data_IF_745993414468
#
_entry.id   IF_745993414468
#
_cell.length_a   1.000
_cell.length_b   1.000
_cell.length_c   1.000
_cell.angle_alpha   90.00
_cell.angle_beta   90.00
_cell.angle_gamma   90.00
#
_symmetry.space_group_name_H-M   'P 1'
#
loop_
_entity.id
_entity.type
_entity.pdbx_description
1 polymer ?
#
# COMPACT_ATOMS: atom_id res chain seq x y z
N UNK A 1 11.36 9.80 48.73
CA UNK A 1 10.35 10.69 47.36
C UNK A 1 10.98 11.19 46.64
N UNK A 2 12.35 11.68 46.06
CA UNK A 2 12.71 11.90 45.53
C UNK A 2 13.66 11.09 44.34
N UNK A 3 13.35 9.96 44.40
CA UNK A 3 13.73 8.80 43.31
C UNK A 3 12.87 8.71 42.04
N UNK A 4 11.27 8.67 42.91
CA UNK A 4 9.70 8.30 42.03
C UNK A 4 9.73 9.79 40.83
N UNK A 5 10.48 11.12 41.73
CA UNK A 5 9.96 12.46 40.74
C UNK A 5 11.22 11.93 39.60
N UNK A 6 12.79 11.56 40.09
CA UNK A 6 13.64 11.79 39.14
C UNK A 6 13.46 10.71 37.77
N UNK A 7 12.82 9.17 38.35
CA UNK A 7 12.27 8.35 37.19
C UNK A 7 11.16 9.21 36.85
N UNK A 8 10.26 9.72 36.79
CA UNK A 8 9.40 10.09 36.21
C UNK A 8 9.68 10.92 35.15
N UNK A 9 10.73 12.12 35.43
CA UNK A 9 11.03 13.06 34.40
C UNK A 9 11.79 12.11 33.61
N UNK A 10 12.64 11.46 34.20
CA UNK A 10 13.25 10.53 32.77
C UNK A 10 12.54 9.94 31.51
N UNK A 11 11.53 8.96 32.34
CA UNK A 11 10.74 8.14 31.69
C UNK A 11 9.90 9.10 30.65
N UNK A 12 9.10 10.28 31.12
CA UNK A 12 8.87 11.21 30.03
C UNK A 12 9.83 12.18 29.27
N UNK A 13 10.93 12.88 29.31
CA UNK A 13 12.26 13.20 28.24
C UNK A 13 12.45 12.01 27.57
N UNK A 14 12.58 10.58 28.16
CA UNK A 14 12.83 9.50 27.30
C UNK A 14 11.67 9.71 26.05
N UNK A 15 10.30 9.24 26.72
CA UNK A 15 9.13 9.23 25.97
C UNK A 15 9.23 9.73 24.91
N UNK A 16 9.54 11.45 25.04
CA UNK A 16 9.36 12.99 24.33
C UNK A 16 10.06 12.40 23.14
N UNK A 17 11.46 12.19 23.12
CA UNK A 17 12.35 12.12 22.60
C UNK A 17 12.49 11.03 21.33
N UNK A 18 11.86 9.93 22.17
CA UNK A 18 11.34 9.12 21.34
C UNK A 18 10.47 9.11 20.24
N UNK A 19 9.21 9.53 20.59
CA UNK A 19 8.53 10.21 20.03
C UNK A 19 8.89 11.27 19.10
N UNK A 20 9.64 11.60 19.12
CA UNK A 20 10.42 12.62 17.50
C UNK A 20 10.94 12.52 16.85
N UNK A 21 11.41 11.52 17.78
CA UNK A 21 12.64 10.69 16.46
C UNK A 21 11.69 9.90 15.99
N UNK A 22 10.80 9.41 16.02
CA UNK A 22 9.52 8.35 15.25
C UNK A 22 8.93 8.94 14.42
N UNK A 23 8.35 10.14 15.13
CA UNK A 23 7.32 10.98 14.49
C UNK A 23 7.91 12.45 14.33
N UNK A 24 9.27 12.73 13.98
CA UNK A 24 9.83 13.62 13.22
C UNK A 24 9.57 14.94 12.82
N UNK A 25 8.20 14.62 11.47
CA UNK A 25 7.60 15.18 11.26
C UNK A 25 6.25 15.95 11.68
N UNK A 26 5.78 15.20 12.84
CA UNK A 26 4.74 15.29 13.21
C UNK A 26 3.78 14.38 13.27
N UNK A 27 3.80 13.69 12.05
CA UNK A 27 2.93 12.98 11.10
C UNK A 27 2.30 11.35 11.81
N UNK A 28 1.38 10.86 12.04
CA UNK A 28 0.85 9.84 12.27
C UNK A 28 1.42 8.62 11.80
N UNK A 29 1.36 7.53 12.53
CA UNK A 29 1.49 5.91 11.74
C UNK A 29 1.12 5.61 10.24
N UNK A 30 0.23 6.57 10.11
CA UNK A 30 -0.56 6.52 8.54
C UNK A 30 0.15 7.32 7.36
N UNK A 31 1.28 7.92 8.16
CA UNK A 31 2.14 9.08 7.28
C UNK A 31 3.01 7.45 6.76
N UNK A 32 3.82 7.92 5.15
CA UNK A 32 4.53 7.05 4.75
C UNK A 32 5.83 7.74 4.91
N UNK A 33 5.98 8.74 5.95
CA UNK A 33 7.15 9.51 5.96
C UNK A 33 7.82 9.04 7.45
N UNK A 34 8.92 9.74 7.53
CA UNK A 34 10.10 9.06 8.88
C UNK A 34 11.20 7.90 8.79
N UNK A 35 12.03 7.93 9.19
CA UNK A 35 13.11 7.20 8.81
C UNK A 35 13.23 5.74 9.35
N UNK A 36 12.05 5.91 10.33
CA UNK A 36 11.52 3.90 10.57
C UNK A 36 10.80 3.59 9.20
N UNK A 37 9.98 4.32 9.04
CA UNK A 37 9.12 3.60 8.16
C UNK A 37 9.89 3.97 6.69
N UNK A 38 10.88 4.48 5.76
CA UNK A 38 11.54 4.99 4.92
C UNK A 38 12.64 3.37 4.68
N UNK A 39 13.14 2.67 6.60
CA UNK A 39 13.76 2.03 6.68
C UNK A 39 13.14 0.59 6.07
N UNK A 40 11.90 0.39 6.74
CA UNK A 40 10.84 -0.84 6.73
C UNK A 40 10.48 -0.73 5.14
N UNK A 41 10.25 0.37 4.38
CA UNK A 41 9.61 0.71 3.06
C UNK A 41 11.27 0.45 2.06
N UNK A 42 12.03 0.47 2.09
CA UNK A 42 13.39 0.26 1.47
C UNK A 42 13.84 -0.76 0.68
N UNK A 43 13.08 -1.75 0.88
CA UNK A 43 13.27 -3.25 0.94
C UNK A 43 11.49 -3.32 -0.10
N UNK A 44 10.73 -2.78 0.12
CA UNK A 44 9.42 -3.21 -0.96
C UNK A 44 9.94 -2.92 -2.21
N UNK A 45 9.20 -3.57 -2.97
CA UNK A 45 8.93 -3.94 -4.75
C UNK A 45 7.81 -2.84 -4.99
N UNK A 46 7.88 -2.03 -6.13
CA UNK A 46 7.26 -1.63 -6.58
C UNK A 46 6.62 -1.38 -7.92
N UNK A 47 5.46 -1.47 -8.40
CA UNK A 47 5.26 -1.39 -9.62
C UNK A 47 5.65 -0.18 -10.36
N UNK A 48 5.17 -0.08 -11.78
CA UNK A 48 5.84 0.88 -12.59
C UNK A 48 4.36 2.08 -12.65
N UNK A 49 3.72 1.29 -12.35
CA UNK A 49 2.09 2.31 -12.47
C UNK A 49 1.55 3.44 -10.84
N UNK A 50 1.60 4.48 -11.14
CA UNK A 50 0.86 5.56 -10.26
C UNK A 50 1.75 5.57 -8.71
N UNK A 51 3.30 6.25 -9.29
CA UNK A 51 3.28 6.89 -8.03
C UNK A 51 4.36 5.22 -7.06
N UNK A 52 5.20 4.73 -7.80
CA UNK A 52 4.90 3.04 -7.19
C UNK A 52 4.20 2.46 -6.38
N UNK A 53 2.76 2.01 -7.18
CA UNK A 53 2.34 1.03 -6.11
C UNK A 53 2.89 -0.61 -5.51
N UNK A 54 2.06 -1.10 -4.91
CA UNK A 54 2.49 -2.63 -4.69
C UNK A 54 2.10 -3.32 -5.17
N UNK A 55 2.32 -4.98 -5.31
CA UNK A 55 1.62 -5.92 -5.91
C UNK A 55 1.56 -6.38 -7.40
N UNK A 56 1.03 -6.71 -7.81
CA UNK A 56 0.99 -7.74 -9.52
C UNK A 56 1.07 -6.76 -10.44
N UNK A 57 1.98 -6.16 -10.91
CA UNK A 57 2.31 -5.57 -12.29
C UNK A 57 1.95 -6.58 -13.82
N UNK A 58 1.58 -5.83 -14.94
CA UNK A 58 1.13 -6.80 -15.86
C UNK A 58 2.66 -7.30 -16.50
N UNK A 59 2.53 -8.44 -17.13
CA UNK A 59 4.02 -8.95 -18.05
C UNK A 59 3.85 -8.13 -19.58
N UNK A 60 3.28 -7.31 -19.74
CA UNK A 60 3.07 -6.90 -21.12
C UNK A 60 1.72 -6.32 -21.59
N UNK A 61 1.90 -5.97 -22.40
CA UNK A 61 0.56 -5.50 -23.28
C UNK A 61 -0.72 -6.94 -23.28
N UNK A 62 -1.97 -6.98 -23.05
CA UNK A 62 -2.98 -7.66 -22.90
C UNK A 62 -2.90 -8.63 -24.22
N UNK A 63 -2.72 -9.53 -23.51
CA UNK A 63 -3.25 -11.06 -24.74
C UNK A 63 -4.56 -10.83 -24.82
N UNK A 64 -5.25 -11.77 -25.98
CA UNK A 64 -6.66 -11.54 -26.27
C UNK A 64 -7.31 -12.81 -25.66
N UNK A 65 -6.76 -13.64 -24.92
CA UNK A 65 -6.84 -14.67 -23.96
C UNK A 65 -7.00 -14.41 -23.05
N UNK A 66 -6.42 -13.68 -22.67
CA UNK A 66 -6.34 -13.57 -20.92
C UNK A 66 -7.16 -12.63 -20.53
N UNK A 67 -7.88 -12.43 -19.14
CA UNK A 67 -8.63 -11.72 -18.93
C UNK A 67 -7.74 -10.66 -17.81
N UNK A 68 -7.75 -9.03 -18.24
CA UNK A 68 -6.77 -8.40 -17.05
C UNK A 68 -7.83 -7.93 -16.03
N UNK A 69 -7.33 -8.10 -14.88
CA UNK A 69 -7.65 -7.44 -13.31
C UNK A 69 -6.89 -6.27 -13.10
N UNK A 70 -7.70 -5.02 -12.76
CA UNK A 70 -7.60 -3.99 -12.23
C UNK A 70 -7.86 -4.04 -10.72
N UNK A 71 -6.75 -4.19 -10.34
CA UNK A 71 -6.93 -3.84 -8.42
C UNK A 71 -6.76 -2.40 -8.03
N UNK A 72 -7.73 -1.67 -7.67
CA UNK A 72 -7.66 -0.02 -7.08
C UNK A 72 -8.06 0.14 -6.05
N UNK A 73 -7.17 0.80 -5.16
CA UNK A 73 -7.58 0.74 -3.57
C UNK A 73 -6.56 1.76 -2.82
N UNK A 74 -6.71 2.00 -1.15
CA UNK A 74 -6.22 2.38 -0.65
C UNK A 74 -4.74 1.93 0.15
N UNK A 75 -4.47 2.02 1.59
CA UNK A 75 -3.42 1.64 2.29
C UNK A 75 -3.87 0.60 2.45
N UNK A 76 -4.99 -0.24 2.59
CA UNK A 76 -5.53 -2.09 2.92
C UNK A 76 -4.90 -2.37 1.24
N UNK A 77 -5.53 -2.00 0.04
CA UNK A 77 -4.76 -2.55 -0.90
C UNK A 77 -3.32 -1.98 -1.26
N UNK A 78 -2.85 -1.20 -0.71
CA UNK A 78 -1.37 -0.98 -0.85
C UNK A 78 -0.76 -2.23 0.24
N UNK A 79 -1.42 -2.81 0.91
CA UNK A 79 -0.56 -3.51 1.78
C UNK A 79 -0.10 -3.06 3.17
N UNK A 80 -0.52 -2.21 3.79
CA UNK A 80 -0.45 -1.74 4.80
C UNK A 80 0.14 -2.40 6.05
N UNK A 81 1.28 -2.46 6.93
CA UNK A 81 1.89 -3.53 8.11
C UNK A 81 2.22 -4.81 7.48
N UNK A 82 2.00 -5.03 5.76
CA UNK A 82 2.47 -6.44 5.03
C UNK A 82 3.70 -6.25 4.75
N UNK A 83 4.85 -6.95 5.07
CA UNK A 83 6.12 -7.10 4.59
C UNK A 83 6.34 -7.66 3.65
N UNK A 84 6.01 -9.05 3.63
CA UNK A 84 5.85 -9.90 2.74
C UNK A 84 4.80 -9.87 1.36
N UNK A 85 5.71 -9.52 0.03
CA UNK A 85 4.68 -9.42 -0.70
C UNK A 85 3.98 -10.21 -1.00
N UNK A 86 4.45 -11.73 -1.36
CA UNK A 86 3.57 -12.79 -1.55
C UNK A 86 2.27 -12.55 -0.62
N UNK A 87 2.19 -12.32 0.37
CA UNK A 87 0.99 -11.75 1.49
C UNK A 87 -0.02 -10.93 1.02
N UNK A 88 0.33 -10.04 0.61
CA UNK A 88 -0.36 -9.13 0.05
C UNK A 88 -1.99 -9.67 -0.68
N UNK A 89 -2.63 -9.26 -0.47
CA UNK A 89 -4.70 -10.05 -0.81
C UNK A 89 -4.31 -9.79 -2.50
N UNK A 90 -3.50 -8.81 -3.23
CA UNK A 90 -3.79 -8.87 -4.70
C UNK A 90 -2.66 -9.69 -5.19
N UNK A 91 -1.46 -9.93 -5.15
CA UNK A 91 -0.68 -11.32 -5.15
C UNK A 91 -1.44 -12.70 -4.47
N UNK A 92 -2.08 -12.79 -3.39
CA UNK A 92 -2.67 -14.15 -3.21
C UNK A 92 -3.78 -14.05 -3.87
N UNK A 93 -4.51 -13.54 -4.19
CA UNK A 93 -5.38 -13.14 -5.18
C UNK A 93 -5.40 -13.93 -7.16
N UNK A 94 -3.92 -13.61 -7.33
CA UNK A 94 -3.67 -13.65 -8.86
C UNK A 94 -3.12 -15.28 -8.64
N UNK A 95 -2.19 -15.54 -7.28
CA UNK A 95 -1.84 -16.45 -7.24
C UNK A 95 -3.16 -17.93 -7.18
N UNK A 96 -4.17 -17.72 -6.33
CA UNK A 96 -5.38 -18.25 -6.09
C UNK A 96 -6.17 -18.13 -7.53
N UNK A 97 -6.22 -17.27 -8.61
CA UNK A 97 -6.57 -16.87 -10.16
C UNK A 97 -6.15 -18.26 -10.50
N UNK A 98 -4.35 -18.30 -11.04
CA UNK A 98 -4.32 -19.20 -11.95
C UNK A 98 -3.95 -20.66 -11.57
N UNK A 99 -4.18 -20.70 -10.15
CA UNK A 99 -4.48 -22.26 -9.72
C UNK A 99 -5.82 -22.66 -9.96
N UNK A 100 -7.29 -21.94 -10.73
CA UNK A 100 -7.98 -22.28 -11.34
C UNK A 100 -7.70 -22.60 -12.31
N UNK A 101 -6.52 -22.58 -13.56
CA UNK A 101 -6.29 -22.61 -15.17
C UNK A 101 -6.87 -21.73 -15.49
N UNK A 102 -7.11 -20.46 -15.02
CA UNK A 102 -7.83 -19.32 -16.07
C UNK A 102 -6.78 -18.33 -16.14
N UNK A 103 -6.83 -18.17 -17.09
CA UNK A 103 -5.08 -16.94 -17.66
C UNK A 103 -5.74 -15.28 -17.32
N UNK A 104 -5.25 -15.07 -16.62
CA UNK A 104 -5.02 -13.96 -15.77
C UNK A 104 -3.93 -12.80 -15.99
N UNK A 105 -3.90 -11.71 -15.95
CA UNK A 105 -3.41 -10.79 -15.42
C UNK A 105 -3.66 -9.94 -14.67
N UNK A 106 -2.64 -9.14 -14.10
CA UNK A 106 -3.41 -8.23 -12.80
C UNK A 106 -2.47 -7.17 -12.78
N UNK A 107 -3.02 -5.98 -12.34
CA UNK A 107 -2.73 -4.74 -12.68
C UNK A 107 -3.23 -3.83 -10.78
N UNK A 108 -1.89 -3.29 -10.18
CA UNK A 108 -2.66 -3.04 -9.70
C UNK A 108 -2.22 -1.13 -8.85
N UNK A 109 -3.08 -0.93 -8.24
CA UNK A 109 -3.17 0.91 -8.91
C UNK A 109 -3.76 1.09 -7.17
N UNK A 110 -2.70 1.27 -6.26
CA UNK A 110 -2.78 1.35 -4.56
C UNK A 110 -1.97 2.25 -3.90
N UNK A 111 -2.97 3.55 -3.77
CA UNK A 111 -1.92 4.79 -2.65
C UNK A 111 -2.51 4.61 -1.05
N UNK A 112 -1.65 4.65 0.12
CA UNK A 112 -2.31 5.32 1.19
C UNK A 112 -3.28 6.48 1.42
N UNK A 113 -4.21 6.44 1.94
CA UNK A 113 -4.88 7.75 2.30
C UNK A 113 -4.98 7.89 1.28
N UNK A 114 -5.59 7.57 -0.02
CA UNK A 114 -6.79 7.83 -0.97
C UNK A 114 -7.85 8.14 -1.26
N UNK A 115 -8.04 9.19 -1.83
CA UNK A 115 -9.57 9.66 -1.91
C UNK A 115 -10.77 8.69 -3.41
N UNK A 116 -12.04 8.92 -3.41
CA UNK A 116 -12.70 8.42 -4.64
C UNK A 116 -11.93 9.34 -5.81
N UNK A 117 -12.30 10.27 -5.63
CA UNK A 117 -11.53 11.43 -7.23
C UNK A 117 -10.34 10.91 -7.27
N UNK A 118 -9.59 11.33 -6.64
CA UNK A 118 -8.13 10.84 -7.08
C UNK A 118 -8.13 9.47 -7.84
N UNK A 119 -8.65 8.04 -7.44
CA UNK A 119 -9.61 6.69 -8.29
C UNK A 119 -10.23 6.86 -9.64
N UNK A 120 -10.63 7.75 -9.69
CA UNK A 120 -11.26 8.28 -10.95
C UNK A 120 -10.19 8.93 -11.96
N UNK A 121 -9.23 9.77 -11.28
CA UNK A 121 -7.96 10.43 -12.30
C UNK A 121 -7.24 9.39 -12.72
N UNK A 122 -6.81 8.11 -11.39
CA UNK A 122 -6.07 7.40 -12.14
C UNK A 122 -7.01 6.16 -13.19
N UNK A 123 -7.98 6.11 -13.13
CA UNK A 123 -8.48 5.10 -13.96
C UNK A 123 -8.77 5.67 -15.72
N UNK A 124 -8.80 7.58 -15.48
CA UNK A 124 -8.34 8.52 -16.67
C UNK A 124 -6.86 8.37 -17.43
N UNK A 125 -6.40 8.10 -16.49
CA UNK A 125 -4.55 8.26 -16.63
C UNK A 125 -4.25 6.88 -17.02
N UNK A 126 -4.45 5.42 -16.23
CA UNK A 126 -3.89 4.32 -16.52
C UNK A 126 -4.69 3.78 -17.65
N UNK A 127 -6.19 3.84 -17.52
CA UNK A 127 -6.94 2.44 -17.99
C UNK A 127 -7.30 2.48 -19.17
N UNK A 128 -6.65 3.48 -20.44
CA UNK A 128 -6.40 3.44 -21.79
C UNK A 128 -5.39 1.95 -22.04
N UNK A 129 -4.18 2.30 -20.69
CA UNK A 129 -2.94 1.49 -21.39
C UNK A 129 -3.31 0.05 -20.91
N UNK A 130 -3.99 -0.13 -19.34
CA UNK A 130 -3.78 -1.21 -18.83
C UNK A 130 -5.23 -1.95 -19.02
N UNK A 131 -6.19 -1.13 -20.03
CA UNK A 131 -7.11 -2.35 -20.83
C UNK A 131 -7.75 -3.53 -19.93
N UNK A 132 -7.89 -2.78 -18.95
CA UNK A 132 -8.87 -3.99 -17.63
C UNK A 132 -10.03 -4.25 -18.24
N UNK A 133 -10.62 -5.40 -17.76
CA UNK A 133 -12.15 -6.48 -18.30
C UNK A 133 -12.60 -6.42 -16.74
N UNK A 134 -12.02 -6.52 -15.94
CA UNK A 134 -12.76 -6.25 -14.62
C UNK A 134 -11.86 -5.34 -13.93
N UNK A 135 -12.35 -4.41 -13.15
CA UNK A 135 -11.94 -3.64 -12.02
C UNK A 135 -12.36 -4.45 -10.38
N UNK A 136 -11.56 -4.32 -9.71
CA UNK A 136 -11.93 -4.40 -8.48
C UNK A 136 -11.54 -3.51 -7.68
N UNK A 137 -12.52 -3.00 -7.20
CA UNK A 137 -12.45 -1.28 -6.51
C UNK A 137 -12.31 -2.01 -4.95
N UNK A 138 -11.63 -1.25 -4.15
CA UNK A 138 -11.14 -1.56 -2.34
C UNK A 138 -11.44 -0.51 -2.26
N UNK A 139 -12.50 0.20 -0.74
CA UNK A 139 -12.91 1.35 -0.25
C UNK A 139 -13.08 1.03 0.87
N UNK A 140 -12.63 1.45 2.26
CA UNK A 140 -13.40 1.48 3.46
C UNK A 140 -14.24 2.61 3.29
N UNK A 141 -15.72 1.96 3.96
CA UNK A 141 -16.77 3.09 4.48
C UNK A 141 -16.10 2.90 5.92
N UNK A 142 -16.48 4.66 6.58
CA UNK A 142 -16.56 4.38 7.83
C UNK A 142 -17.90 4.74 8.22
N UNK A 143 -18.46 3.48 9.19
CA UNK A 143 -19.58 3.95 9.65
C UNK A 143 -19.57 4.33 11.04
#
# INVERSE_FOLDING_TARGET
MLGVGVFGAIFFLAGELCLRLVFWEGESFSAHKGPIVQRVERDFKFNAFDGPSRGPEPSGPKHPQSARILIQGDSITWGQGVRNEEQLFSNRLLTRLRETNVQVDMAVLARPGREIDEHLQQLKKWGHELQPDVIIYQWYIYQ
#
